data_IF_493548234892
#
_entry.id   IF_493548234892
#
_cell.length_a   1.000
_cell.length_b   1.000
_cell.length_c   1.000
_cell.angle_alpha   90.00
_cell.angle_beta   90.00
_cell.angle_gamma   90.00
#
_symmetry.space_group_name_H-M   'P 1'
#
loop_
_entity.id
_entity.type
_entity.pdbx_description
1 polymer ?
#
# COMPACT_ATOMS: atom_id res chain seq x y z
N UNK A 1 -28.98 7.22 1.30
CA UNK A 1 -27.38 6.86 1.13
C UNK A 1 -26.93 8.32 0.66
N UNK A 2 -26.10 8.85 1.60
CA UNK A 2 -25.58 10.60 1.27
C UNK A 2 -24.58 10.64 0.01
N UNK A 3 -24.61 11.43 -0.62
CA UNK A 3 -23.26 11.89 -1.74
C UNK A 3 -21.60 11.23 -1.48
N UNK A 4 -21.64 11.46 -0.05
CA UNK A 4 -20.14 11.15 0.69
C UNK A 4 -20.00 9.71 0.60
N UNK A 5 -20.75 8.89 0.92
CA UNK A 5 -20.41 7.30 1.07
C UNK A 5 -20.32 7.03 -0.39
N UNK A 6 -20.60 7.89 -1.27
CA UNK A 6 -20.81 6.82 -2.91
C UNK A 6 -19.20 6.82 -3.26
N UNK A 7 -18.41 8.18 -2.68
CA UNK A 7 -17.09 8.62 -3.05
C UNK A 7 -16.15 6.99 -3.19
N UNK A 8 -16.24 6.55 -1.71
CA UNK A 8 -14.86 5.55 -1.83
C UNK A 8 -15.09 4.81 -3.03
N UNK A 9 -16.66 4.42 -2.90
CA UNK A 9 -16.99 2.93 -3.45
C UNK A 9 -16.47 3.64 -5.42
N UNK A 10 -16.73 4.72 -5.62
CA UNK A 10 -16.40 4.98 -6.87
C UNK A 10 -15.14 4.76 -7.12
N UNK A 11 -14.22 5.60 -5.94
CA UNK A 11 -12.82 5.54 -6.54
C UNK A 11 -12.16 3.76 -7.10
N UNK A 12 -12.80 2.73 -5.80
CA UNK A 12 -12.72 1.63 -6.15
C UNK A 12 -12.79 0.81 -7.11
N UNK A 13 -14.14 1.23 -7.92
CA UNK A 13 -14.65 1.09 -8.80
C UNK A 13 -13.46 0.91 -10.62
N UNK A 14 -13.38 2.73 -9.80
CA UNK A 14 -12.16 3.02 -11.13
C UNK A 14 -11.06 2.41 -10.97
N UNK A 15 -10.75 2.18 -9.80
CA UNK A 15 -9.25 1.52 -9.77
C UNK A 15 -8.98 0.32 -10.29
N UNK A 16 -10.71 -0.52 -9.96
CA UNK A 16 -10.96 -1.94 -10.35
C UNK A 16 -10.89 -1.99 -11.71
N UNK A 17 -11.02 -1.22 -12.66
CA UNK A 17 -11.27 -0.83 -13.95
C UNK A 17 -10.24 -0.95 -14.83
N UNK A 18 -9.27 -0.14 -13.65
CA UNK A 18 -7.80 0.07 -14.44
C UNK A 18 -6.89 -1.21 -14.04
N UNK A 19 -7.50 -1.75 -13.17
CA UNK A 19 -6.10 -3.17 -12.80
C UNK A 19 -6.91 -3.90 -13.94
N UNK A 20 -8.09 -4.27 -14.34
CA UNK A 20 -8.76 -4.60 -15.16
C UNK A 20 -8.34 -4.45 -16.52
N UNK A 21 -8.47 -3.25 -17.19
CA UNK A 21 -7.75 -3.00 -18.31
C UNK A 21 -5.97 -3.72 -18.56
N UNK A 22 -5.15 -2.95 -17.16
CA UNK A 22 -3.71 -3.35 -16.99
C UNK A 22 -3.55 -4.28 -17.54
N UNK A 23 -4.47 -5.69 -16.50
CA UNK A 23 -3.94 -6.76 -16.81
C UNK A 23 -4.55 -7.81 -18.12
N UNK A 24 -6.02 -7.19 -18.77
CA UNK A 24 -6.26 -7.94 -20.31
C UNK A 24 -5.60 -7.37 -21.01
N UNK A 25 -5.32 -6.50 -21.27
CA UNK A 25 -4.53 -5.68 -22.38
C UNK A 25 -2.95 -5.81 -22.27
N UNK A 26 -2.38 -5.03 -21.27
CA UNK A 26 -0.68 -5.77 -20.81
C UNK A 26 -0.49 -7.04 -20.55
N UNK A 27 -0.72 -7.28 -19.60
CA UNK A 27 0.04 -7.75 -18.65
C UNK A 27 -0.28 -9.57 -19.25
N UNK A 28 -1.57 -9.87 -19.48
CA UNK A 28 -1.63 -11.18 -20.16
C UNK A 28 -1.14 -11.55 -21.71
N UNK A 29 -1.52 -10.50 -22.44
CA UNK A 29 -0.93 -10.46 -24.00
C UNK A 29 1.02 -11.03 -23.82
N UNK A 30 1.06 -9.78 -23.02
CA UNK A 30 2.70 -9.86 -23.26
C UNK A 30 3.19 -11.13 -22.08
N UNK A 31 2.63 -11.63 -21.52
CA UNK A 31 3.01 -12.91 -20.40
C UNK A 31 3.18 -14.15 -21.97
N UNK A 32 1.76 -13.99 -22.55
CA UNK A 32 1.51 -15.51 -23.93
C UNK A 32 2.56 -15.14 -24.95
N UNK A 33 3.03 -13.77 -24.91
CA UNK A 33 4.12 -13.39 -26.13
C UNK A 33 5.21 -13.89 -25.64
N UNK A 34 5.68 -13.74 -24.31
CA UNK A 34 6.88 -14.03 -23.77
C UNK A 34 7.05 -15.53 -24.14
N UNK A 35 6.13 -16.39 -23.59
CA UNK A 35 6.58 -17.89 -23.77
C UNK A 35 6.63 -18.39 -25.56
N UNK A 36 6.40 -17.75 -26.51
CA UNK A 36 6.27 -17.74 -27.68
C UNK A 36 8.11 -17.18 -28.30
N UNK A 37 8.43 -15.70 -27.96
CA UNK A 37 9.60 -15.12 -28.38
C UNK A 37 10.74 -15.08 -27.40
N UNK A 38 11.89 -15.66 -28.16
CA UNK A 38 12.83 -15.32 -27.00
C UNK A 38 13.33 -13.95 -27.17
N UNK A 39 13.59 -13.75 -28.36
CA UNK A 39 14.32 -12.28 -28.97
C UNK A 39 13.98 -10.89 -27.93
N UNK A 40 13.00 -11.16 -27.32
CA UNK A 40 12.16 -9.92 -27.01
C UNK A 40 12.25 -9.95 -25.45
N UNK A 41 12.47 -11.21 -25.34
CA UNK A 41 12.45 -11.73 -23.96
C UNK A 41 12.37 -10.76 -22.61
N UNK A 42 13.93 -9.97 -22.73
CA UNK A 42 14.25 -8.98 -21.83
C UNK A 42 12.65 -8.19 -21.48
N UNK A 43 12.60 -7.24 -22.54
CA UNK A 43 11.76 -6.30 -22.77
C UNK A 43 10.41 -6.54 -22.68
N UNK A 44 10.09 -8.08 -23.05
CA UNK A 44 8.70 -8.32 -22.31
C UNK A 44 8.20 -8.29 -20.74
N UNK A 45 9.77 -8.54 -20.37
CA UNK A 45 9.68 -9.39 -19.08
C UNK A 45 8.97 -7.68 -17.80
N UNK A 46 10.65 -6.60 -18.46
CA UNK A 46 10.08 -5.53 -18.03
C UNK A 46 8.96 -4.52 -18.12
N UNK A 47 8.52 -4.59 -19.34
CA UNK A 47 7.06 -4.11 -19.50
C UNK A 47 5.88 -5.24 -18.83
N UNK A 48 6.13 -6.36 -18.51
CA UNK A 48 4.98 -6.85 -17.79
C UNK A 48 5.28 -6.38 -16.07
N UNK A 49 6.65 -6.33 -15.92
CA UNK A 49 7.03 -6.07 -14.62
C UNK A 49 6.40 -4.72 -14.45
N UNK A 50 6.47 -3.53 -14.96
CA UNK A 50 6.11 -2.24 -14.84
C UNK A 50 4.14 -2.49 -14.97
N UNK A 51 3.85 -3.00 -15.75
CA UNK A 51 2.45 -3.45 -15.29
C UNK A 51 1.75 -3.93 -14.22
N UNK A 52 2.61 -5.30 -13.58
CA UNK A 52 1.78 -5.72 -12.39
C UNK A 52 2.42 -4.64 -11.75
N UNK A 53 3.70 -3.81 -11.07
CA UNK A 53 4.00 -3.09 -10.35
C UNK A 53 2.77 -2.03 -10.35
N UNK A 54 1.95 -1.47 -11.24
CA UNK A 54 1.09 -0.22 -11.47
C UNK A 54 -0.32 -1.29 -11.18
N UNK A 55 -0.72 -2.17 -11.34
CA UNK A 55 -1.42 -2.89 -10.70
C UNK A 55 -1.29 -3.59 -9.26
N UNK A 56 -0.34 -3.22 -9.00
CA UNK A 56 -0.21 -3.61 -7.37
C UNK A 56 -0.34 -2.25 -6.29
N UNK A 57 -0.08 -0.59 -6.88
CA UNK A 57 0.32 0.12 -6.62
C UNK A 57 -1.65 0.53 -6.56
N UNK A 58 -2.43 0.56 -7.87
CA UNK A 58 -3.76 -0.11 -7.42
C UNK A 58 -4.26 -0.62 -6.43
N UNK A 59 -4.48 -1.99 -6.27
CA UNK A 59 -4.53 -2.50 -5.28
C UNK A 59 -4.25 -2.14 -4.12
N UNK A 60 -3.03 -1.46 -3.71
CA UNK A 60 -2.85 -0.93 -2.32
C UNK A 60 -3.72 0.39 -2.06
N UNK A 61 -4.25 1.25 -3.20
CA UNK A 61 -5.33 2.13 -3.29
C UNK A 61 -6.30 1.71 -2.51
N UNK A 62 -6.91 0.79 -3.50
CA UNK A 62 -8.43 0.45 -2.94
C UNK A 62 -8.42 -0.31 -1.69
N UNK A 63 -7.18 -0.94 -0.99
CA UNK A 63 -7.05 -1.51 0.23
C UNK A 63 -6.71 -0.29 1.21
N UNK A 64 -6.14 0.50 0.71
CA UNK A 64 -5.64 1.80 2.16
C UNK A 64 -7.42 2.66 1.48
N UNK A 65 -8.16 2.61 0.84
CA UNK A 65 -9.47 3.54 0.89
C UNK A 65 -10.62 2.69 1.55
N UNK A 66 -10.37 1.70 1.75
CA UNK A 66 -11.65 0.51 1.81
C UNK A 66 -10.97 1.22 3.67
N UNK A 67 -9.77 0.69 4.24
CA UNK A 67 -9.18 0.94 5.40
C UNK A 67 -9.74 2.69 6.36
N UNK A 68 -9.42 3.76 5.33
CA UNK A 68 -10.14 4.66 5.53
C UNK A 68 -11.40 5.45 5.55
N UNK A 69 -12.16 4.32 5.68
CA UNK A 69 -13.83 4.71 5.58
C UNK A 69 -14.42 4.08 6.93
N UNK A 70 -15.63 4.52 7.22
CA UNK A 70 -16.42 3.68 8.21
C UNK A 70 -16.60 2.43 7.71
N UNK A 71 -16.79 1.12 9.00
CA UNK A 71 -16.93 -0.29 8.71
C UNK A 71 -18.05 -0.68 7.87
N UNK A 72 -19.67 0.38 8.63
CA UNK A 72 -20.76 -0.01 7.52
C UNK A 72 -19.95 0.42 5.94
N UNK A 73 -19.38 1.85 5.79
CA UNK A 73 -19.21 1.79 4.23
C UNK A 73 -17.95 0.99 3.64
N UNK A 74 -16.70 0.70 4.58
CA UNK A 74 -15.77 -0.81 4.40
C UNK A 74 -16.59 -2.15 4.05
N UNK A 75 -17.49 -2.53 4.77
CA UNK A 75 -18.21 -3.92 4.78
C UNK A 75 -19.07 -3.74 3.15
N UNK A 76 -19.59 -2.87 2.66
CA UNK A 76 -20.44 -2.72 1.51
C UNK A 76 -19.13 -2.89 0.24
N UNK A 77 -18.43 -2.07 0.31
CA UNK A 77 -16.88 -2.09 -0.67
C UNK A 77 -16.34 -3.56 -0.74
N UNK A 78 -15.75 -3.80 0.43
CA UNK A 78 -15.84 -5.27 0.72
C UNK A 78 -16.43 -6.20 -0.06
N UNK A 79 -18.15 -6.32 -0.70
CA UNK A 79 -18.04 -7.01 -1.02
C UNK A 79 -18.05 -7.14 -2.63
N UNK A 80 -17.61 -6.46 -3.13
CA UNK A 80 -16.88 -5.92 -4.52
C UNK A 80 -15.35 -6.02 -4.60
N UNK A 81 -14.82 -5.18 -4.13
CA UNK A 81 -13.25 -5.08 -4.30
C UNK A 81 -12.69 -5.25 -2.77
N UNK A 82 -11.45 -5.43 -3.15
CA UNK A 82 -10.50 -6.03 -4.59
C UNK A 82 -11.07 -7.19 -5.05
N UNK A 83 -11.14 -7.06 -6.29
CA UNK A 83 -12.14 -8.64 -6.99
C UNK A 83 -10.90 -9.55 -6.60
N UNK A 84 -10.97 -10.87 -5.88
CA UNK A 84 -10.16 -11.49 -5.85
C UNK A 84 -9.59 -12.50 -7.30
N UNK A 85 -10.35 -12.44 -8.13
CA UNK A 85 -9.77 -13.74 -9.37
C UNK A 85 -8.85 -12.46 -10.02
N UNK A 86 -9.28 -10.90 -10.34
CA UNK A 86 -8.30 -10.20 -10.59
C UNK A 86 -7.11 -9.84 -9.64
N UNK A 87 -7.14 -9.76 -8.79
CA UNK A 87 -5.50 -9.70 -7.84
C UNK A 87 -5.02 -10.77 -7.99
N UNK A 88 -5.45 -12.04 -7.66
CA UNK A 88 -4.54 -13.30 -7.90
C UNK A 88 -4.18 -13.39 -9.38
N UNK A 89 -4.76 -12.95 -10.73
CA UNK A 89 -4.10 -13.38 -12.12
C UNK A 89 -2.74 -12.15 -12.44
N UNK A 90 -3.29 -10.71 -11.58
CA UNK A 90 -1.98 -9.62 -11.59
C UNK A 90 -0.68 -10.61 -10.86
N UNK A 91 -1.19 -11.47 -9.78
CA UNK A 91 0.46 -11.72 -9.16
C UNK A 91 0.86 -13.31 -9.68
N UNK A 92 0.19 -13.21 -10.65
CA UNK A 92 0.45 -14.16 -11.81
C UNK A 92 0.06 -15.75 -11.17
N UNK A 93 -0.65 -15.71 -10.41
CA UNK A 93 -1.59 -17.52 -10.12
C UNK A 93 -2.03 -18.10 -11.66
N UNK A 94 -1.87 -18.67 -11.61
CA UNK A 94 -2.10 -19.69 -13.08
C UNK A 94 -4.13 -20.33 -12.65
N UNK A 95 -5.02 -20.41 -13.35
CA UNK A 95 -5.99 -20.92 -13.76
C UNK A 95 -6.50 -21.80 -12.35
N UNK A 96 -5.49 -22.72 -12.48
CA UNK A 96 -5.81 -24.80 -12.28
C UNK A 96 -5.11 -24.38 -9.89
N UNK A 97 -4.69 -23.36 -9.77
CA UNK A 97 -4.26 -22.92 -8.22
C UNK A 97 -5.10 -21.61 -7.93
N UNK A 98 -5.93 -20.65 -9.43
CA UNK A 98 -6.88 -19.75 -8.35
C UNK A 98 -7.94 -20.44 -8.50
N UNK A 99 -8.78 -21.39 -9.41
CA UNK A 99 -9.51 -22.32 -9.17
C UNK A 99 -9.62 -22.87 -7.67
N UNK A 100 -8.48 -23.65 -7.67
CA UNK A 100 -8.34 -24.40 -6.11
C UNK A 100 -8.64 -23.40 -4.83
N UNK A 101 -8.21 -22.19 -5.14
CA UNK A 101 -8.07 -21.12 -3.68
C UNK A 101 -9.68 -20.88 -3.78
N UNK A 102 -10.13 -20.28 -5.15
CA UNK A 102 -11.50 -19.78 -4.71
C UNK A 102 -12.80 -20.60 -4.39
N UNK A 103 -12.50 -21.54 -5.09
CA UNK A 103 -13.84 -22.74 -4.92
C UNK A 103 -14.00 -23.73 -4.54
N UNK A 104 -12.66 -24.01 -4.01
CA UNK A 104 -12.27 -25.39 -3.27
C UNK A 104 -12.15 -25.42 -2.02
N UNK A 105 -11.12 -23.98 -1.92
CA UNK A 105 -10.81 -23.36 -0.10
C UNK A 105 -11.85 -22.55 -0.03
N UNK A 106 -12.38 -21.61 -1.08
CA UNK A 106 -12.58 -20.31 -0.57
C UNK A 106 -11.73 -18.96 0.20
N UNK A 107 -10.61 -19.84 -0.49
CA UNK A 107 -9.50 -18.87 -0.35
C UNK A 107 -9.65 -17.67 -0.87
N UNK A 108 -10.45 -16.17 -0.49
CA UNK A 108 -10.33 -14.46 -1.59
C UNK A 108 -9.04 -14.30 -0.99
N UNK A 109 -8.47 -13.12 -2.22
CA UNK A 109 -6.90 -12.26 -1.79
C UNK A 109 -6.98 -11.69 -0.75
N UNK A 110 -8.01 -11.14 0.36
CA UNK A 110 -8.07 -10.70 1.94
C UNK A 110 -7.05 -11.69 2.37
N UNK A 111 -7.64 -13.14 2.37
CA UNK A 111 -6.71 -14.35 3.04
C UNK A 111 -5.24 -14.82 2.72
N UNK A 112 -5.12 -14.35 1.40
CA UNK A 112 -3.84 -14.54 0.62
C UNK A 112 -2.67 -13.13 1.09
N UNK A 113 -3.97 -12.15 1.11
CA UNK A 113 -2.90 -10.86 1.63
C UNK A 113 -2.50 -10.48 2.73
N UNK A 114 -3.63 -11.04 4.11
CA UNK A 114 -2.90 -11.27 5.05
C UNK A 114 -2.12 -12.53 6.02
N UNK A 115 -1.96 -13.32 5.01
CA UNK A 115 -1.03 -14.53 5.36
C UNK A 115 -0.02 -14.36 5.39
N UNK A 116 1.08 -15.25 6.48
CA UNK A 116 2.65 -14.63 7.00
C UNK A 116 3.09 -15.38 6.09
N UNK A 117 4.48 -14.84 5.32
CA UNK A 117 5.40 -15.79 4.03
C UNK A 117 5.82 -17.23 4.05
N UNK A 118 5.14 -17.76 5.10
CA UNK A 118 5.85 -19.32 5.13
C UNK A 118 4.53 -20.05 4.92
N UNK A 119 2.84 -19.43 5.51
CA UNK A 119 1.84 -19.72 5.58
C UNK A 119 1.53 -19.81 4.07
N UNK A 120 1.82 -18.54 3.15
CA UNK A 120 1.82 -18.76 1.64
C UNK A 120 2.83 -19.62 0.72
N UNK A 121 4.02 -19.97 1.16
CA UNK A 121 5.02 -20.55 0.79
C UNK A 121 4.05 -22.22 0.73
N UNK A 122 3.27 -22.52 1.85
CA UNK A 122 3.30 -23.95 2.44
C UNK A 122 1.91 -23.96 1.47
N UNK A 123 1.05 -23.13 1.50
CA UNK A 123 -0.37 -23.05 0.65
C UNK A 123 0.07 -23.29 -0.79
N UNK A 124 1.25 -22.72 -0.99
CA UNK A 124 1.19 -22.49 -3.01
C UNK A 124 1.82 -24.03 -3.57
N UNK A 125 2.72 -24.45 -2.87
CA UNK A 125 3.82 -26.16 -2.60
C UNK A 125 2.18 -26.78 -2.61
N UNK A 126 1.00 -26.70 -1.99
CA UNK A 126 0.16 -27.71 -1.64
C UNK A 126 -0.69 -28.07 -3.56
N UNK A 127 -0.75 -26.87 -4.74
CA UNK A 127 -1.10 -26.69 -5.54
C UNK A 127 0.05 -26.81 -6.43
N UNK A 128 1.79 -27.50 -6.25
CA UNK A 128 2.37 -27.61 -6.89
C UNK A 128 3.23 -26.43 -7.78
N UNK A 129 2.60 -25.28 -7.71
CA UNK A 129 3.57 -23.75 -7.91
C UNK A 129 5.22 -23.85 -8.03
N UNK A 130 5.52 -23.77 -8.96
CA UNK A 130 6.90 -23.87 -9.15
C UNK A 130 7.66 -22.48 -7.95
N UNK A 131 8.92 -23.08 -7.64
CA UNK A 131 9.89 -22.43 -6.61
C UNK A 131 9.88 -20.39 -7.27
N UNK A 132 9.61 -20.70 -8.43
CA UNK A 132 10.07 -19.26 -9.52
C UNK A 132 9.36 -18.01 -9.51
N UNK A 133 7.70 -19.27 -8.99
CA UNK A 133 6.57 -18.12 -9.45
C UNK A 133 5.88 -18.13 -7.79
N UNK A 134 6.70 -19.11 -7.38
CA UNK A 134 6.43 -18.64 -5.44
C UNK A 134 6.85 -17.11 -5.47
N UNK A 135 8.10 -17.30 -5.77
CA UNK A 135 8.92 -16.16 -5.06
C UNK A 135 8.26 -15.14 -5.83
N UNK A 136 8.07 -14.90 -7.50
CA UNK A 136 7.15 -13.81 -7.66
C UNK A 136 6.02 -13.62 -7.09
N UNK A 137 5.28 -14.40 -6.98
CA UNK A 137 3.71 -13.89 -6.23
C UNK A 137 4.48 -13.65 -4.57
N UNK A 138 5.27 -13.98 -3.85
CA UNK A 138 5.53 -13.27 -2.76
C UNK A 138 6.01 -12.08 -2.39
N UNK A 139 6.53 -11.95 -4.00
CA UNK A 139 7.53 -10.35 -4.29
C UNK A 139 6.06 -9.03 -4.49
N UNK A 140 5.47 -9.76 -5.25
CA UNK A 140 4.24 -9.03 -5.48
C UNK A 140 3.23 -8.65 -4.18
N UNK A 141 2.84 -9.71 -3.08
CA UNK A 141 2.21 -9.50 -2.23
C UNK A 141 2.91 -8.74 -0.74
N UNK A 142 4.62 -8.79 -0.98
CA UNK A 142 5.45 -7.52 -0.03
C UNK A 142 5.27 -6.64 -0.57
N UNK A 143 5.07 -6.03 -2.11
CA UNK A 143 5.34 -4.95 -2.86
C UNK A 143 3.88 -4.18 -2.42
N UNK A 144 2.44 -4.65 -2.59
CA UNK A 144 1.13 -4.68 -2.03
C UNK A 144 1.31 -4.02 -0.85
N UNK A 145 1.52 -4.55 0.13
CA UNK A 145 1.94 -4.45 1.72
C UNK A 145 2.68 -3.53 1.97
N UNK A 146 3.70 -3.15 0.96
CA UNK A 146 4.29 -2.20 0.89
C UNK A 146 3.84 -0.70 0.93
N UNK A 147 3.05 -0.74 -0.26
CA UNK A 147 2.59 0.31 -0.81
C UNK A 147 1.53 0.82 0.01
N UNK A 148 0.64 -0.06 0.69
CA UNK A 148 -0.41 0.00 1.52
C UNK A 148 0.60 0.81 2.50
N UNK A 149 1.79 0.45 3.35
CA UNK A 149 2.07 1.44 4.49
C UNK A 149 3.02 2.37 4.10
N UNK A 150 3.09 2.92 2.56
CA UNK A 150 3.77 4.03 2.30
C UNK A 150 2.01 5.40 2.22
N UNK A 151 1.12 4.58 1.60
CA UNK A 151 -0.12 5.48 2.08
C UNK A 151 -0.85 5.52 3.36
N UNK A 152 -0.51 4.71 3.91
CA UNK A 152 -1.20 5.12 5.13
C UNK A 152 -0.21 6.28 6.01
N UNK A 153 1.52 6.30 5.65
CA UNK A 153 1.77 7.62 5.69
C UNK A 153 2.07 8.49 5.37
N UNK A 154 0.81 8.70 4.19
CA UNK A 154 0.88 9.83 3.42
C UNK A 154 2.13 10.62 2.23
N UNK A 155 2.84 9.06 1.61
CA UNK A 155 3.96 9.12 0.98
C UNK A 155 3.48 8.32 -0.52
N UNK A 156 4.11 8.75 -1.87
CA UNK A 156 3.85 8.55 -2.63
C UNK A 156 4.75 7.18 -3.33
N UNK A 157 4.09 6.72 -4.49
CA UNK A 157 4.96 5.76 -4.74
C UNK A 157 5.71 5.21 -5.61
N UNK A 158 6.32 6.56 -5.75
CA UNK A 158 7.89 6.64 -7.20
C UNK A 158 8.44 7.80 -6.73
N UNK A 159 8.64 8.54 -5.30
CA UNK A 159 10.02 9.00 -4.87
C UNK A 159 10.61 8.72 -3.49
N UNK A 160 11.28 7.45 -3.80
CA UNK A 160 11.90 7.22 -2.70
C UNK A 160 12.70 7.66 -1.35
N UNK A 161 13.02 9.01 -2.55
CA UNK A 161 13.82 9.74 -1.52
C UNK A 161 12.63 10.82 -0.88
N UNK A 162 12.29 11.10 -1.64
CA UNK A 162 11.45 12.24 -0.84
C UNK A 162 10.70 11.65 -0.05
N UNK A 163 10.24 10.33 -0.19
CA UNK A 163 9.68 9.81 1.19
C UNK A 163 10.12 9.34 2.34
N UNK A 164 11.44 8.91 1.98
CA UNK A 164 12.76 8.42 2.92
C UNK A 164 12.61 10.17 3.85
N UNK A 165 12.71 11.30 3.13
CA UNK A 165 12.83 12.61 3.90
C UNK A 165 11.79 12.66 4.62
N UNK A 166 10.57 12.39 4.11
CA UNK A 166 9.32 12.97 4.79
C UNK A 166 9.13 11.87 5.98
N UNK A 167 9.49 10.52 6.23
CA UNK A 167 9.56 9.60 7.02
C UNK A 167 10.14 9.95 8.15
N UNK A 168 11.56 10.36 7.57
CA UNK A 168 12.70 10.54 8.81
C UNK A 168 11.78 11.60 9.53
N UNK A 169 11.16 12.86 8.83
CA UNK A 169 10.68 14.53 9.67
C UNK A 169 9.82 13.73 10.37
N UNK A 170 8.47 12.95 10.19
CA UNK A 170 7.59 12.34 10.99
C UNK A 170 8.46 11.57 11.83
N UNK A 171 9.16 11.01 12.21
CA UNK A 171 10.07 9.63 12.93
C UNK A 171 11.14 11.08 14.19
N UNK A 172 11.63 12.23 13.71
CA UNK A 172 12.34 12.68 14.52
C UNK A 172 11.81 14.24 14.71
N UNK A 173 10.81 14.32 14.38
CA UNK A 173 9.34 15.67 14.84
C UNK A 173 9.49 15.25 16.63
N UNK A 174 9.63 16.14 17.48
CA UNK A 174 9.28 15.87 19.22
C UNK A 174 8.06 15.76 19.10
N UNK A 175 7.65 14.26 19.66
CA UNK A 175 6.29 14.21 19.95
C UNK A 175 5.70 15.14 20.54
N UNK A 176 4.48 16.23 20.26
CA UNK A 176 3.90 17.04 20.84
C UNK A 176 2.94 16.57 22.30
N UNK A 177 3.91 15.80 23.06
CA UNK A 177 3.53 15.30 24.67
C UNK A 177 3.52 16.77 25.27
N UNK A 178 2.74 18.08 25.26
CA UNK A 178 2.62 18.78 25.90
C UNK A 178 2.13 18.18 27.30
N UNK A 179 2.76 18.32 28.10
CA UNK A 179 2.20 17.82 29.38
C UNK A 179 1.83 18.84 29.76
N UNK A 180 0.24 19.34 29.75
CA UNK A 180 -0.41 19.75 30.92
C UNK A 180 0.15 20.02 31.89
N UNK A 181 0.69 21.16 32.00
CA UNK A 181 1.25 22.14 33.41
C UNK A 181 0.05 23.61 33.77
N UNK A 182 -0.39 22.77 35.17
CA UNK A 182 -1.54 23.92 35.49
C UNK A 182 -1.18 25.25 35.58
N UNK A 183 -2.25 26.10 35.20
CA UNK A 183 -2.52 27.68 35.38
C UNK A 183 -2.11 27.96 36.73
N UNK A 184 -1.55 29.03 36.60
CA UNK A 184 -1.49 30.13 37.77
C UNK A 184 -1.10 31.48 37.59
N UNK A 185 -2.78 32.00 37.44
CA UNK A 185 -3.22 32.98 37.84
C UNK A 185 -2.35 33.78 38.56
N UNK A 186 -1.41 35.23 38.23
CA UNK A 186 -1.80 36.45 39.52
C UNK A 186 -1.18 37.65 38.12
N UNK A 187 -1.94 38.14 38.74
CA UNK A 187 -2.14 40.04 38.06
C UNK A 187 -1.30 40.47 39.48
N UNK A 188 -1.05 41.86 39.26
CA UNK A 188 -0.58 43.01 40.23
C UNK A 188 0.60 43.18 40.30
N UNK A 189 1.07 44.65 39.22
CA UNK A 189 1.24 45.69 40.00
C UNK A 189 3.49 45.90 39.85
N UNK A 190 3.83 46.90 39.16
CA UNK A 190 3.97 48.14 39.42
C UNK A 190 5.68 47.74 39.81
N UNK A 191 7.00 48.15 38.60
CA UNK A 191 7.88 49.20 38.97
C UNK A 191 9.69 49.02 39.97
N UNK A 192 10.02 49.50 38.88
CA UNK A 192 11.33 50.04 38.90
C UNK A 192 12.64 49.60 38.98
N UNK A 193 13.44 50.24 38.50
CA UNK A 193 15.38 50.93 38.20
C UNK A 193 16.08 49.75 38.31
N UNK A 194 17.06 49.65 36.80
CA UNK A 194 18.11 49.39 36.09
C UNK A 194 19.47 50.15 37.12
N UNK A 195 20.15 50.41 37.56
CA UNK A 195 20.96 49.85 35.84
C UNK A 195 22.30 49.41 35.81
N UNK A 196 23.04 49.02 34.83
CA UNK A 196 23.84 48.43 34.28
C UNK A 196 25.37 48.25 34.87
N UNK A 197 26.22 47.76 35.41
CA UNK A 197 28.07 47.75 35.68
C UNK A 197 28.31 46.77 35.92
N UNK A 198 28.93 45.96 34.70
CA UNK A 198 30.45 45.82 35.19
C UNK A 198 31.48 45.14 33.87
N UNK A 199 31.88 46.63 33.56
CA UNK A 199 32.96 46.22 32.63
C UNK A 199 34.39 45.19 33.22
N UNK A 200 34.90 44.57 32.17
CA UNK A 200 36.56 43.95 32.18
C UNK A 200 36.70 42.87 31.11
N UNK A 201 37.32 44.20 30.02
CA UNK A 201 38.54 43.94 29.77
C UNK A 201 39.37 42.70 30.11
N UNK A 202 39.85 42.31 28.98
CA UNK A 202 41.05 41.57 27.97
C UNK A 202 41.23 42.00 27.00
N UNK A 203 42.73 41.98 26.65
CA UNK A 203 43.39 42.67 25.56
C UNK A 203 43.29 42.29 24.09
#
# INVERSE_FOLDING_TARGET
MGEDCKKPFRICEDLQNLIMITLEHIILPLRKELHKCSEYSEILSLEIQDGENKTFEYIAQQISEINNVDEEVANEILKHFPQSEVCFRCLGIDEDTLHGFLWIRGLDFSHLFDMQKDEVINLLKTYKVSSDDIKHILTGLSKIRGNVELLENGLSFEDDTRNLIKLVIKLTEPSDTTVESPEYSNDSVLRDHLPLAFEARYS
#
